data_IF_888069202642
#
_entry.id   IF_888069202642
#
_cell.length_a   1.000
_cell.length_b   1.000
_cell.length_c   1.000
_cell.angle_alpha   90.00
_cell.angle_beta   90.00
_cell.angle_gamma   90.00
#
_symmetry.space_group_name_H-M   'P 1'
#
loop_
_entity.id
_entity.type
_entity.pdbx_description
1 polymer ?
#
# COMPACT_ATOMS: atom_id res chain seq x y z
N UNK A 1 54.82 6.03 0.54
CA UNK A 1 52.83 6.43 0.88
C UNK A 1 52.46 5.15 -0.31
N UNK A 2 51.43 4.88 0.49
CA UNK A 2 50.99 3.71 -0.62
C UNK A 2 49.53 4.32 -1.13
N UNK A 3 50.35 5.08 -2.76
CA UNK A 3 48.63 5.47 -3.41
C UNK A 3 47.55 4.92 -3.91
N UNK A 4 47.85 3.39 -4.06
CA UNK A 4 46.94 2.74 -3.99
C UNK A 4 46.03 2.42 -2.69
N UNK A 5 46.47 2.70 -1.96
CA UNK A 5 45.31 2.63 -0.59
C UNK A 5 45.00 4.17 -0.37
N UNK A 6 45.69 5.29 -1.18
CA UNK A 6 45.28 6.98 -0.88
C UNK A 6 44.27 7.54 -1.93
N UNK A 7 44.18 6.48 -3.20
CA UNK A 7 43.19 6.40 -4.39
C UNK A 7 42.03 5.56 -3.70
N UNK A 8 41.78 4.36 -3.09
CA UNK A 8 40.41 3.95 -2.64
C UNK A 8 39.32 4.47 -1.27
N UNK A 9 39.96 5.78 -1.06
CA UNK A 9 39.28 6.47 -0.29
C UNK A 9 38.79 8.01 -0.17
N UNK A 10 37.25 8.25 -0.36
CA UNK A 10 36.85 9.53 -0.91
C UNK A 10 36.04 10.06 0.05
N UNK A 11 36.52 11.39 0.84
CA UNK A 11 35.64 12.21 1.56
C UNK A 11 35.00 12.88 0.83
N UNK A 12 33.03 12.29 0.52
CA UNK A 12 32.02 13.29 0.17
C UNK A 12 32.10 14.14 0.99
N UNK A 13 31.73 13.89 2.61
CA UNK A 13 31.07 14.87 3.42
C UNK A 13 31.91 16.05 3.83
N UNK A 14 33.29 16.18 3.53
CA UNK A 14 34.61 17.22 3.98
C UNK A 14 34.91 17.26 5.24
N UNK A 15 34.50 16.03 5.70
CA UNK A 15 34.68 16.05 7.08
C UNK A 15 36.05 15.53 7.56
N UNK A 16 36.74 15.97 8.41
CA UNK A 16 37.99 15.02 8.78
C UNK A 16 37.45 13.38 9.23
N UNK A 17 38.03 12.44 8.91
CA UNK A 17 38.32 11.14 9.58
C UNK A 17 36.57 10.07 8.56
N UNK A 18 36.11 11.06 7.98
CA UNK A 18 34.66 10.72 7.18
C UNK A 18 35.14 10.68 5.94
N UNK A 19 35.77 9.09 5.88
CA UNK A 19 36.31 8.78 4.49
C UNK A 19 35.27 7.42 3.87
N UNK A 20 34.95 6.89 2.92
CA UNK A 20 34.31 5.94 2.06
C UNK A 20 35.16 5.40 1.29
N UNK A 21 34.92 4.11 0.98
CA UNK A 21 35.61 3.55 -0.55
C UNK A 21 34.97 4.04 -1.50
N UNK A 22 35.95 4.15 -2.64
CA UNK A 22 35.43 4.69 -3.79
C UNK A 22 34.12 3.76 -4.45
N UNK A 23 34.35 2.67 -3.99
CA UNK A 23 33.43 1.93 -4.61
C UNK A 23 32.26 2.04 -4.18
N UNK A 24 31.72 2.30 -2.78
CA UNK A 24 30.83 2.32 -1.97
C UNK A 24 30.12 3.73 -2.46
N UNK A 25 31.28 4.68 -2.90
CA UNK A 25 30.66 6.09 -3.38
C UNK A 25 29.86 5.76 -4.84
N UNK A 26 30.42 4.89 -5.54
CA UNK A 26 30.27 4.82 -6.86
C UNK A 26 28.70 3.92 -7.10
N UNK A 27 28.58 3.11 -6.14
CA UNK A 27 27.34 2.71 -5.71
C UNK A 27 25.98 3.01 -5.42
N UNK A 28 26.58 4.27 -4.79
CA UNK A 28 25.35 5.26 -4.02
C UNK A 28 24.98 6.37 -5.42
N UNK A 29 25.89 6.56 -6.36
CA UNK A 29 25.59 7.36 -7.59
C UNK A 29 25.12 6.27 -8.26
N UNK A 30 25.07 5.16 -8.78
CA UNK A 30 24.28 4.18 -9.40
C UNK A 30 23.04 3.82 -9.13
N UNK A 31 22.72 4.07 -7.44
CA UNK A 31 21.75 3.82 -6.99
C UNK A 31 20.54 4.98 -7.12
N UNK A 32 20.99 5.89 -7.11
CA UNK A 32 20.52 7.57 -7.73
C UNK A 32 20.45 7.52 -9.14
N UNK A 33 21.12 7.24 -9.66
CA UNK A 33 20.86 6.91 -11.20
C UNK A 33 19.15 6.24 -11.60
N UNK A 34 19.34 4.89 -10.80
CA UNK A 34 18.34 3.59 -11.29
C UNK A 34 17.43 4.50 -10.60
N UNK A 35 17.07 5.07 -9.78
CA UNK A 35 15.68 5.70 -8.55
C UNK A 35 15.03 6.67 -9.76
N UNK A 36 16.01 7.51 -10.22
CA UNK A 36 15.59 8.77 -11.70
C UNK A 36 15.27 8.07 -12.71
N UNK A 37 16.06 7.06 -12.75
CA UNK A 37 15.44 6.49 -14.34
C UNK A 37 14.03 5.62 -13.86
N UNK A 38 14.18 5.06 -12.81
CA UNK A 38 12.64 4.45 -12.42
C UNK A 38 11.54 5.38 -12.47
N UNK A 39 11.91 6.52 -11.87
CA UNK A 39 10.64 7.84 -11.44
C UNK A 39 10.53 8.74 -12.75
N UNK A 40 10.77 8.38 -13.54
CA UNK A 40 10.76 9.48 -15.67
C UNK A 40 10.12 7.93 -16.00
N UNK A 41 10.15 6.86 -15.76
CA UNK A 41 8.78 5.89 -16.16
C UNK A 41 8.76 5.37 -17.61
N UNK A 42 7.89 5.19 -18.90
CA UNK A 42 7.99 5.23 -19.63
C UNK A 42 8.97 6.10 -20.65
N UNK A 43 8.70 7.20 -20.42
CA UNK A 43 9.74 8.38 -21.20
C UNK A 43 11.65 8.27 -20.50
N UNK A 44 11.99 7.34 -19.74
CA UNK A 44 13.10 7.17 -19.42
C UNK A 44 13.91 6.49 -20.92
N UNK A 45 14.87 7.28 -21.46
CA UNK A 45 16.05 6.90 -22.06
C UNK A 45 17.01 7.02 -21.86
N UNK A 46 17.93 6.03 -22.04
CA UNK A 46 19.43 5.90 -21.68
C UNK A 46 19.99 6.99 -21.88
N UNK A 47 19.92 7.43 -22.94
CA UNK A 47 20.82 8.86 -23.58
C UNK A 47 20.48 10.31 -22.95
N UNK A 48 19.08 10.57 -22.03
CA UNK A 48 18.75 10.73 -21.00
C UNK A 48 19.28 10.55 -19.32
N UNK A 49 19.31 9.50 -19.02
CA UNK A 49 20.28 9.40 -18.32
C UNK A 49 21.23 9.55 -18.25
N UNK A 50 22.25 9.34 -19.15
CA UNK A 50 23.72 10.02 -19.76
C UNK A 50 23.69 11.38 -19.59
N UNK A 51 22.91 12.09 -19.94
CA UNK A 51 22.58 13.79 -20.02
C UNK A 51 23.01 13.61 -18.89
N UNK A 52 21.93 13.72 -17.63
CA UNK A 52 21.61 13.69 -16.39
C UNK A 52 22.35 13.66 -15.22
N UNK A 53 23.65 12.38 -15.54
CA UNK A 53 24.47 11.65 -14.69
C UNK A 53 25.63 12.27 -13.84
N UNK A 54 25.90 13.51 -14.90
CA UNK A 54 26.86 14.41 -14.51
C UNK A 54 26.31 15.72 -13.45
N UNK A 55 25.37 15.84 -13.59
CA UNK A 55 24.49 16.53 -12.99
C UNK A 55 23.67 15.73 -11.24
N UNK A 56 24.18 14.75 -10.98
CA UNK A 56 23.49 13.78 -9.87
C UNK A 56 23.30 14.41 -8.70
N UNK A 57 24.58 14.58 -8.63
CA UNK A 57 24.48 15.42 -7.21
C UNK A 57 23.69 16.81 -6.43
N UNK A 58 24.31 17.61 -7.92
CA UNK A 58 22.48 19.17 -8.06
C UNK A 58 21.19 18.59 -7.77
N UNK A 59 21.05 17.65 -8.74
CA UNK A 59 19.77 16.97 -8.76
C UNK A 59 19.21 16.21 -7.33
N UNK A 60 20.23 15.42 -5.89
CA UNK A 60 19.81 14.92 -4.91
C UNK A 60 19.86 16.26 -4.29
N UNK A 61 20.63 17.38 -4.43
CA UNK A 61 20.68 18.19 -3.61
C UNK A 61 19.53 18.85 -3.63
N UNK A 62 19.07 19.24 -4.68
CA UNK A 62 17.43 19.74 -5.02
C UNK A 62 16.58 19.24 -4.55
N UNK A 63 16.23 17.83 -4.17
CA UNK A 63 15.37 16.98 -4.50
C UNK A 63 15.24 16.63 -2.68
N UNK A 64 16.73 16.96 -1.77
CA UNK A 64 16.52 17.00 -0.51
C UNK A 64 16.32 18.38 0.21
N UNK A 65 16.25 19.62 -0.71
CA UNK A 65 15.67 20.48 -0.22
C UNK A 65 14.50 20.91 -0.52
N UNK A 66 13.67 20.42 -1.26
CA UNK A 66 12.32 20.16 -1.68
C UNK A 66 11.76 18.90 -0.57
N UNK A 67 12.33 18.01 -0.47
CA UNK A 67 11.40 17.37 0.37
C UNK A 67 11.65 17.92 1.65
N UNK A 68 12.90 18.82 2.34
CA UNK A 68 12.57 19.61 3.40
C UNK A 68 11.32 20.51 3.17
N UNK A 69 11.13 21.48 2.47
CA UNK A 69 10.25 22.30 2.04
C UNK A 69 8.82 21.67 2.56
N UNK A 70 8.62 20.83 1.62
CA UNK A 70 7.14 20.12 1.88
C UNK A 70 7.18 19.41 3.25
N UNK A 71 8.12 19.46 3.92
CA UNK A 71 7.93 18.97 5.14
C UNK A 71 7.85 16.97 5.11
N UNK A 72 8.05 16.91 4.15
CA UNK A 72 8.25 15.13 3.97
C UNK A 72 8.70 14.24 4.63
N UNK A 73 8.28 13.88 5.44
CA UNK A 73 9.33 13.23 6.28
C UNK A 73 9.83 12.46 6.00
N UNK A 74 11.45 12.59 6.11
CA UNK A 74 12.76 11.43 4.91
C UNK A 74 12.67 10.14 6.51
N UNK A 75 12.34 9.03 5.02
CA UNK A 75 12.19 7.30 5.76
C UNK A 75 13.87 6.97 5.94
N UNK A 76 14.02 7.25 7.56
CA UNK A 76 15.49 6.55 7.55
C UNK A 76 15.53 5.04 6.78
N UNK A 77 17.21 5.57 6.40
CA UNK A 77 17.40 4.29 5.81
C UNK A 77 17.68 2.82 6.27
N UNK A 78 17.17 3.22 7.53
CA UNK A 78 17.26 2.29 8.98
C UNK A 78 16.20 0.84 8.52
N UNK A 79 14.92 1.69 8.35
CA UNK A 79 14.04 0.57 8.08
C UNK A 79 13.23 0.81 9.52
N UNK A 80 13.16 1.56 10.18
CA UNK A 80 12.96 2.07 11.95
C UNK A 80 11.27 2.35 11.42
N UNK A 81 10.47 1.06 11.78
CA UNK A 81 8.94 1.46 11.70
C UNK A 81 8.53 3.10 12.18
N UNK A 82 7.85 3.98 11.64
CA UNK A 82 6.83 5.30 12.09
C UNK A 82 6.68 5.00 13.15
N UNK A 83 6.91 5.34 14.31
CA UNK A 83 6.35 5.59 15.65
C UNK A 83 4.82 6.21 15.60
N UNK A 84 3.86 5.56 15.02
CA UNK A 84 2.45 5.70 15.38
C UNK A 84 1.53 5.82 16.56
N UNK A 85 2.32 6.02 17.55
CA UNK A 85 1.59 5.60 19.01
C UNK A 85 0.99 7.04 19.38
N UNK A 86 1.05 8.36 19.13
CA UNK A 86 1.23 9.57 18.75
C UNK A 86 -0.41 9.75 17.88
N UNK A 87 -0.69 9.38 16.89
CA UNK A 87 -1.19 9.18 15.98
C UNK A 87 -2.55 8.17 16.29
N UNK A 88 -2.16 7.36 16.67
CA UNK A 88 -3.24 6.52 17.64
C UNK A 88 -4.02 6.96 18.71
N UNK A 89 -3.20 7.69 19.82
CA UNK A 89 -3.41 8.32 20.88
C UNK A 89 -4.35 9.98 19.79
N UNK A 90 -4.44 10.55 19.41
CA UNK A 90 -4.70 11.25 18.71
C UNK A 90 -6.57 10.70 17.96
N UNK A 91 -6.18 9.46 17.15
CA UNK A 91 -7.67 8.73 17.20
C UNK A 91 -8.47 8.36 17.95
N UNK A 92 -7.90 7.51 19.36
CA UNK A 92 -8.96 7.26 20.35
C UNK A 92 -9.40 8.56 20.84
N UNK A 93 -8.58 9.82 20.75
CA UNK A 93 -8.96 10.73 21.51
C UNK A 93 -10.52 11.17 20.82
N UNK A 94 -10.30 11.80 19.82
CA UNK A 94 -11.37 11.71 18.71
C UNK A 94 -12.23 10.98 18.17
N UNK A 95 -12.24 9.89 18.35
CA UNK A 95 -13.32 8.69 18.76
C UNK A 95 -14.45 8.73 20.05
N UNK A 96 -13.47 8.90 21.16
CA UNK A 96 -13.99 9.68 22.42
C UNK A 96 -14.62 10.76 22.47
N UNK A 97 -14.29 11.78 21.78
CA UNK A 97 -14.85 13.24 21.82
C UNK A 97 -16.27 13.08 21.07
N UNK A 98 -16.01 12.12 19.62
CA UNK A 98 -17.33 11.60 19.08
C UNK A 98 -17.98 10.95 19.25
N UNK A 99 -17.95 9.97 20.62
CA UNK A 99 -18.60 8.71 21.28
C UNK A 99 -18.64 7.76 20.02
N UNK A 100 -18.55 7.50 19.61
CA UNK A 100 -18.34 6.82 17.95
C UNK A 100 -18.74 5.28 18.66
N UNK A 101 -18.20 4.85 19.42
CA UNK A 101 -17.89 3.85 20.46
C UNK A 101 -19.38 3.73 21.27
N UNK A 102 -19.77 4.79 21.65
CA UNK A 102 -21.07 4.57 22.62
C UNK A 102 -22.50 4.35 22.00
N UNK A 103 -23.53 3.50 22.46
CA UNK A 103 -24.56 3.97 22.01
C UNK A 103 -25.63 4.67 22.30
N UNK A 104 -26.01 5.52 21.80
CA UNK A 104 -26.82 6.81 22.07
C UNK A 104 -28.51 6.81 20.98
N UNK A 105 -29.10 6.39 21.90
CA UNK A 105 -30.50 6.19 21.13
C UNK A 105 -31.46 7.23 20.61
N UNK A 106 -30.92 8.40 20.39
CA UNK A 106 -31.21 9.38 19.29
C UNK A 106 -30.14 10.02 18.51
N UNK A 107 -28.95 9.74 18.10
CA UNK A 107 -27.87 10.33 17.66
C UNK A 107 -28.24 10.56 16.38
N UNK A 108 -28.39 12.10 16.15
CA UNK A 108 -29.05 12.94 14.91
C UNK A 108 -27.66 12.45 13.73
N UNK A 109 -27.82 11.57 13.26
CA UNK A 109 -26.70 11.34 11.70
C UNK A 109 -27.64 11.55 10.36
N UNK A 110 -26.80 12.60 10.40
CA UNK A 110 -27.81 13.40 8.48
C UNK A 110 -27.57 11.91 7.49
N UNK A 111 -26.83 10.88 7.59
CA UNK A 111 -27.26 9.79 6.50
C UNK A 111 -26.31 9.05 7.28
N UNK A 112 -26.95 8.24 8.00
CA UNK A 112 -26.46 6.88 8.50
C UNK A 112 -27.58 5.85 7.25
N UNK A 113 -27.28 4.86 6.88
CA UNK A 113 -28.15 3.45 6.10
C UNK A 113 -28.39 3.24 7.99
N UNK A 114 -29.87 2.55 7.96
CA UNK A 114 -30.17 1.62 8.93
C UNK A 114 -29.19 0.41 9.51
N UNK A 115 -28.16 0.20 10.11
CA UNK A 115 -27.15 -0.58 10.30
C UNK A 115 -28.12 -2.02 10.81
N UNK A 116 -27.91 -2.73 9.73
CA UNK A 116 -28.95 -4.15 10.38
C UNK A 116 -28.25 -4.45 11.87
N UNK A 117 -29.28 -5.14 12.08
CA UNK A 117 -28.46 -6.11 13.76
C UNK A 117 -27.64 -7.38 12.86
N UNK A 118 -26.81 -7.24 13.23
CA UNK A 118 -25.63 -8.09 12.83
C UNK A 118 -25.90 -9.47 13.74
N UNK A 119 -26.73 -9.25 15.07
CA UNK A 119 -26.77 -10.35 16.05
C UNK A 119 -27.69 -11.61 15.10
N UNK A 120 -28.97 -10.90 15.09
CA UNK A 120 -30.53 -10.92 14.63
C UNK A 120 -30.26 -11.54 12.69
N UNK A 121 -30.01 -10.55 12.44
CA UNK A 121 -29.47 -11.06 10.93
C UNK A 121 -28.38 -12.42 10.77
N UNK A 122 -27.45 -12.39 12.03
CA UNK A 122 -26.51 -13.68 11.79
C UNK A 122 -27.17 -15.30 11.98
N UNK A 123 -28.04 -15.23 13.15
CA UNK A 123 -29.47 -15.94 13.78
C UNK A 123 -29.99 -16.55 12.58
N UNK A 124 -30.82 -15.39 11.92
CA UNK A 124 -31.52 -15.77 10.96
C UNK A 124 -30.82 -16.36 9.70
N UNK A 125 -30.04 -16.39 8.92
CA UNK A 125 -28.99 -16.87 8.37
C UNK A 125 -28.64 -18.35 8.68
N UNK A 126 -28.28 -18.33 10.37
CA UNK A 126 -27.74 -19.51 11.03
C UNK A 126 -29.22 -20.25 10.68
N UNK A 127 -29.93 -19.85 10.93
CA UNK A 127 -31.33 -20.58 11.16
C UNK A 127 -31.86 -21.08 9.98
N UNK A 128 -31.95 -20.72 8.90
CA UNK A 128 -32.56 -20.50 7.32
C UNK A 128 -31.28 -21.57 6.26
N UNK A 129 -30.49 -21.24 6.43
CA UNK A 129 -29.47 -21.74 5.89
C UNK A 129 -28.57 -22.75 6.54
N UNK A 130 -27.87 -22.41 7.42
CA UNK A 130 -26.51 -23.20 7.70
C UNK A 130 -27.07 -24.50 8.67
N UNK A 131 -27.75 -23.97 9.36
CA UNK A 131 -28.53 -25.66 9.77
C UNK A 131 -28.86 -26.76 9.29
N UNK A 132 -30.43 -25.81 8.44
CA UNK A 132 -30.56 -27.26 7.57
C UNK A 132 -29.45 -27.96 6.95
N UNK A 133 -28.76 -27.13 6.14
CA UNK A 133 -27.76 -27.74 5.05
C UNK A 133 -26.96 -28.26 5.98
N UNK A 134 -26.50 -27.80 7.12
CA UNK A 134 -25.55 -29.08 7.99
C UNK A 134 -26.20 -30.46 8.48
N UNK A 135 -27.26 -30.49 8.82
CA UNK A 135 -28.42 -31.41 9.00
C UNK A 135 -28.69 -32.33 7.67
N UNK A 136 -28.34 -31.58 6.82
CA UNK A 136 -28.82 -32.61 5.16
C UNK A 136 -27.52 -33.39 5.06
N UNK A 137 -25.98 -32.45 5.46
CA UNK A 137 -25.12 -33.05 5.11
C UNK A 137 -24.57 -34.54 6.39
N UNK A 138 -25.29 -34.17 7.30
CA UNK A 138 -24.99 -35.05 8.38
C UNK A 138 -25.72 -36.51 8.51
N UNK A 139 -26.90 -36.04 7.69
CA UNK A 139 -27.94 -37.08 7.75
C UNK A 139 -27.53 -38.18 6.43
N UNK A 140 -26.82 -37.26 5.08
CA UNK A 140 -26.53 -37.77 4.06
C UNK A 140 -25.29 -38.89 4.24
N UNK A 141 -24.28 -38.20 5.46
CA UNK A 141 -22.91 -38.89 5.76
C UNK A 141 -23.40 -40.33 6.58
N UNK A 142 -24.66 -40.14 7.23
CA UNK A 142 -25.13 -41.46 7.96
C UNK A 142 -25.62 -42.52 7.21
N UNK A 143 -26.39 -42.17 6.07
CA UNK A 143 -27.23 -42.62 4.98
C UNK A 143 -26.12 -43.37 4.08
N UNK A 144 -25.07 -43.08 3.45
CA UNK A 144 -24.05 -43.10 2.46
C UNK A 144 -23.00 -42.87 3.08
N UNK A 145 -22.25 -44.18 3.23
CA UNK A 145 -21.06 -44.23 3.35
C UNK A 145 -20.13 -44.24 2.47
N UNK A 146 -20.21 -43.03 1.39
CA UNK A 146 -18.95 -42.43 0.86
C UNK A 146 -19.42 -41.10 0.31
N UNK A 147 -18.58 -40.19 0.00
CA UNK A 147 -18.33 -38.77 -0.20
C UNK A 147 -19.08 -38.72 -1.94
N UNK A 148 -20.34 -37.90 -2.37
CA UNK A 148 -20.10 -37.25 -3.64
C UNK A 148 -19.77 -36.27 -3.91
N UNK A 149 -19.03 -35.61 -4.40
CA UNK A 149 -18.33 -34.44 -4.82
C UNK A 149 -19.56 -33.36 -5.26
N UNK A 150 -20.43 -33.11 -4.63
CA UNK A 150 -21.19 -31.86 -5.16
C UNK A 150 -21.05 -30.37 -5.33
N UNK A 151 -20.84 -29.72 -6.22
CA UNK A 151 -20.86 -28.49 -7.09
C UNK A 151 -21.47 -27.41 -5.76
N UNK A 152 -20.50 -26.42 -6.00
CA UNK A 152 -21.00 -24.87 -4.98
C UNK A 152 -22.07 -24.56 -4.99
N UNK A 153 -23.42 -25.04 -4.42
CA UNK A 153 -24.34 -23.98 -4.38
C UNK A 153 -24.51 -22.78 -4.04
N UNK A 154 -23.49 -22.03 -3.88
CA UNK A 154 -23.30 -20.80 -3.53
C UNK A 154 -23.76 -20.09 -4.63
N UNK A 155 -24.77 -18.86 -4.57
CA UNK A 155 -25.42 -18.17 -5.10
C UNK A 155 -23.91 -17.32 -6.02
N UNK A 156 -23.51 -17.43 -7.54
CA UNK A 156 -22.54 -16.70 -7.63
C UNK A 156 -22.69 -15.03 -7.42
N UNK A 157 -21.74 -14.25 -6.69
CA UNK A 157 -22.08 -13.19 -6.55
C UNK A 157 -21.99 -12.24 -7.87
N UNK A 158 -23.39 -11.86 -8.04
CA UNK A 158 -23.44 -10.99 -9.30
C UNK A 158 -22.70 -9.53 -9.18
N UNK A 159 -21.21 -9.40 -9.42
CA UNK A 159 -20.66 -8.13 -9.51
C UNK A 159 -21.17 -7.21 -10.49
N UNK A 160 -22.53 -6.45 -10.51
CA UNK A 160 -23.06 -5.81 -11.55
C UNK A 160 -21.50 -4.92 -12.10
N UNK A 161 -21.33 -5.26 -13.71
CA UNK A 161 -20.28 -4.73 -14.24
C UNK A 161 -20.94 -3.05 -14.84
N UNK A 162 -20.46 -2.39 -14.18
CA UNK A 162 -20.94 -1.17 -15.06
C UNK A 162 -20.88 -0.93 -16.15
N UNK A 163 -21.74 -0.39 -16.99
CA UNK A 163 -22.33 -0.37 -18.22
C UNK A 163 -20.77 -0.09 -19.65
N UNK A 164 -20.35 -0.36 -20.33
CA UNK A 164 -19.28 -0.23 -20.71
C UNK A 164 -20.38 0.22 -21.93
N UNK A 165 -20.32 1.62 -22.52
CA UNK A 165 -20.71 2.38 -23.13
C UNK A 165 -19.49 2.22 -24.43
N UNK A 166 -20.61 1.14 -25.47
CA UNK A 166 -19.68 1.47 -26.78
C UNK A 166 -19.52 2.86 -27.69
N UNK A 167 -18.29 3.31 -27.45
CA UNK A 167 -18.24 4.67 -28.16
C UNK A 167 -18.15 4.23 -29.77
N UNK A 168 -19.48 4.35 -30.33
CA UNK A 168 -19.51 4.06 -32.07
C UNK A 168 -18.22 5.19 -32.70
N UNK A 169 -17.37 4.34 -33.31
CA UNK A 169 -16.23 4.97 -34.14
C UNK A 169 -17.58 4.42 -35.60
N UNK A 170 -17.87 5.83 -35.96
CA UNK A 170 -18.21 6.33 -37.24
C UNK A 170 -16.92 6.86 -37.92
N UNK A 171 -16.27 6.03 -38.43
CA UNK A 171 -15.71 6.71 -39.84
C UNK A 171 -16.62 6.93 -41.00
N UNK A 172 -16.22 8.45 -40.99
CA UNK A 172 -16.70 8.80 -42.56
C UNK A 172 -16.53 10.19 -42.53
N UNK A 173 -15.64 10.83 -43.61
CA UNK A 173 -15.09 12.17 -43.75
C UNK A 173 -13.69 12.75 -42.72
#
# INVERSE_FOLDING_TARGET
>A
RNVMRDNHLVNISGHPGRFMPVDLNTEHLIGYLKRLFAAKGIYSTWDHLGNISPAIVEVENVKKHFAKMMNTSWKNRTHKDADTRTLIWRLANKIGELGIQEYRPNRLVDFAPVAPDLIQSGWMKLKSSAIPAFNKKITALGEAGIYEEDKDDLPTMQWEQAEHVQEDENEDI
#
